data_IF_750768705906
#
_entry.id   IF_750768705906
#
_cell.length_a   1.000
_cell.length_b   1.000
_cell.length_c   1.000
_cell.angle_alpha   90.00
_cell.angle_beta   90.00
_cell.angle_gamma   90.00
#
_symmetry.space_group_name_H-M   'P 1'
#
loop_
_entity.id
_entity.type
_entity.pdbx_description
1 polymer ?
#
# COMPACT_ATOMS: atom_id res chain seq x y z
N UNK A 1 -56.74 -12.48 -19.64
CA UNK A 1 -56.61 -11.06 -19.39
C UNK A 1 -55.53 -11.41 -18.33
N UNK A 2 -53.95 -10.50 -18.59
CA UNK A 2 -52.82 -10.22 -17.87
C UNK A 2 -52.93 -9.25 -16.94
N UNK A 3 -52.04 -9.37 -15.99
CA UNK A 3 -52.39 -9.01 -14.46
C UNK A 3 -51.21 -8.61 -14.02
N UNK A 4 -50.41 -7.36 -14.23
CA UNK A 4 -49.35 -6.96 -13.62
C UNK A 4 -48.88 -6.27 -11.87
N UNK A 5 -48.82 -6.39 -11.39
CA UNK A 5 -48.70 -5.86 -9.88
C UNK A 5 -46.96 -5.46 -9.27
N UNK A 6 -46.85 -4.65 -9.20
CA UNK A 6 -45.16 -4.22 -8.55
C UNK A 6 -45.50 -3.52 -7.33
N UNK A 7 -44.59 -4.20 -6.47
CA UNK A 7 -44.65 -3.72 -5.15
C UNK A 7 -43.24 -3.72 -4.77
N UNK A 8 -43.35 -2.65 -3.83
CA UNK A 8 -41.90 -2.08 -3.06
C UNK A 8 -42.31 -2.87 -1.47
N UNK A 9 -41.26 -3.94 -1.17
CA UNK A 9 -41.54 -4.50 -0.28
C UNK A 9 -40.31 -3.77 0.65
N UNK A 10 -39.97 -3.78 1.68
CA UNK A 10 -38.74 -3.84 3.10
C UNK A 10 -37.95 -4.80 2.72
N UNK A 11 -36.87 -4.22 2.95
CA UNK A 11 -35.52 -5.08 2.83
C UNK A 11 -35.31 -6.38 3.55
N UNK A 12 -35.84 -6.33 4.30
CA UNK A 12 -36.24 -7.28 5.75
C UNK A 12 -37.52 -8.40 5.12
N UNK A 13 -38.27 -8.51 4.28
CA UNK A 13 -39.01 -9.64 4.00
C UNK A 13 -38.69 -10.64 3.50
N UNK A 14 -39.33 -11.52 4.06
CA UNK A 14 -38.80 -12.99 4.28
C UNK A 14 -39.75 -13.83 3.47
N UNK A 15 -41.07 -13.45 3.55
CA UNK A 15 -41.92 -14.07 2.47
C UNK A 15 -43.27 -13.22 2.03
N UNK A 16 -43.73 -13.77 1.13
CA UNK A 16 -44.78 -12.52 0.19
C UNK A 16 -46.06 -14.40 0.49
N UNK A 17 -47.43 -13.42 1.10
CA UNK A 17 -47.98 -14.49 0.97
C UNK A 17 -49.50 -13.85 0.17
N UNK A 18 -50.00 -14.16 -0.93
CA UNK A 18 -50.96 -14.07 -2.00
C UNK A 18 -51.85 -14.67 -2.48
N UNK A 19 -53.27 -14.10 -1.86
CA UNK A 19 -54.93 -15.35 -1.83
C UNK A 19 -54.93 -14.50 -3.13
N UNK A 20 -55.35 -15.99 -4.16
CA UNK A 20 -56.25 -15.24 -5.35
C UNK A 20 -57.38 -15.00 -5.73
N UNK A 21 -58.05 -13.82 -5.98
CA UNK A 21 -59.36 -13.27 -5.71
C UNK A 21 -60.01 -14.06 -7.04
N UNK A 22 -59.49 -14.43 -7.95
CA UNK A 22 -60.39 -15.22 -9.14
C UNK A 22 -59.30 -16.21 -10.20
N UNK A 23 -59.89 -17.12 -10.35
CA UNK A 23 -59.24 -18.41 -11.33
C UNK A 23 -57.97 -17.59 -12.28
N UNK A 24 -56.93 -17.90 -11.66
CA UNK A 24 -55.66 -17.47 -12.50
C UNK A 24 -54.95 -19.06 -13.08
N UNK A 25 -55.07 -19.08 -14.51
CA UNK A 25 -53.93 -20.18 -15.58
C UNK A 25 -53.07 -19.88 -15.04
N UNK A 26 -52.34 -18.98 -14.75
CA UNK A 26 -50.86 -18.86 -14.21
C UNK A 26 -50.51 -17.30 -13.59
N UNK A 27 -49.34 -17.60 -12.69
CA UNK A 27 -48.94 -16.71 -11.99
C UNK A 27 -47.69 -17.31 -11.71
N UNK A 28 -46.61 -15.92 -12.25
CA UNK A 28 -44.89 -15.85 -12.04
C UNK A 28 -44.77 -14.79 -11.29
N UNK A 29 -43.41 -15.45 -10.19
CA UNK A 29 -43.12 -14.01 -9.01
C UNK A 29 -41.68 -13.95 -9.60
N UNK A 30 -41.29 -12.63 -9.97
CA UNK A 30 -40.01 -12.27 -10.25
C UNK A 30 -39.49 -11.27 -9.54
N UNK A 31 -38.39 -11.46 -8.90
CA UNK A 31 -37.75 -10.42 -7.79
C UNK A 31 -36.06 -10.64 -7.92
N UNK A 32 -35.84 -9.21 -7.83
CA UNK A 32 -34.60 -8.76 -8.38
C UNK A 32 -34.23 -9.32 -9.73
N UNK A 33 -35.47 -8.89 -10.68
CA UNK A 33 -35.11 -9.09 -12.29
C UNK A 33 -35.02 -10.91 -12.17
N UNK A 34 -34.99 -11.66 -11.21
CA UNK A 34 -35.03 -12.92 -11.24
C UNK A 34 -36.49 -13.70 -11.40
N UNK A 35 -37.12 -14.27 -11.92
CA UNK A 35 -37.74 -15.57 -11.98
C UNK A 35 -37.97 -16.55 -10.59
N UNK A 36 -38.22 -15.83 -9.80
CA UNK A 36 -38.36 -16.90 -8.33
C UNK A 36 -39.21 -18.36 -8.21
N UNK A 37 -40.16 -17.88 -9.00
CA UNK A 37 -41.89 -18.49 -8.50
C UNK A 37 -42.42 -18.70 -9.56
N UNK A 38 -42.94 -19.74 -10.09
CA UNK A 38 -44.57 -20.21 -11.06
C UNK A 38 -45.13 -21.05 -10.78
N UNK A 39 -46.34 -20.42 -11.00
CA UNK A 39 -47.58 -22.19 -10.98
C UNK A 39 -48.65 -21.71 -11.58
N UNK A 40 -49.31 -22.64 -12.00
CA UNK A 40 -50.80 -22.72 -12.78
C UNK A 40 -51.87 -23.46 -12.18
N UNK A 41 -52.47 -23.29 -13.25
CA UNK A 41 -53.97 -23.66 -12.21
C UNK A 41 -54.61 -23.12 -11.30
N UNK A 42 -54.60 -22.00 -11.34
CA UNK A 42 -55.01 -21.78 -9.62
C UNK A 42 -56.06 -21.13 -9.24
N UNK A 43 -57.47 -21.85 -8.81
CA UNK A 43 -58.63 -21.71 -8.31
C UNK A 43 -58.69 -20.45 -7.49
N UNK A 44 -59.98 -19.67 -7.61
CA UNK A 44 -60.45 -19.20 -6.68
C UNK A 44 -60.37 -19.23 -5.09
N UNK A 45 -59.78 -18.23 -4.57
CA UNK A 45 -59.03 -18.66 -3.01
C UNK A 45 -57.74 -19.69 -2.80
N UNK A 46 -56.76 -19.62 -3.56
CA UNK A 46 -55.51 -19.99 -3.86
C UNK A 46 -54.75 -19.38 -3.08
N UNK A 47 -53.80 -20.22 -2.35
CA UNK A 47 -52.84 -19.23 -1.48
C UNK A 47 -51.55 -19.46 -1.26
N UNK A 48 -50.75 -18.49 -1.91
CA UNK A 48 -49.27 -18.59 -3.06
C UNK A 48 -48.74 -18.11 -1.64
N UNK A 49 -47.79 -19.05 -0.95
CA UNK A 49 -46.68 -18.77 -0.39
C UNK A 49 -45.13 -18.27 -0.94
N UNK A 50 -44.30 -17.47 -1.03
CA UNK A 50 -43.25 -17.54 -1.92
C UNK A 50 -41.96 -17.33 -0.72
N UNK A 51 -41.20 -17.72 -0.71
CA UNK A 51 -39.83 -17.27 -0.02
C UNK A 51 -38.93 -15.85 -0.44
N UNK A 52 -38.71 -15.29 -0.27
CA UNK A 52 -37.25 -14.14 -0.53
C UNK A 52 -36.39 -14.75 -1.05
N UNK A 53 -35.42 -14.91 -1.49
CA UNK A 53 -33.95 -15.61 -1.95
C UNK A 53 -33.01 -14.15 -1.03
N UNK A 54 -31.75 -14.79 0.17
CA UNK A 54 -31.60 -13.41 0.69
C UNK A 54 -30.43 -13.14 -0.36
N UNK A 55 -30.31 -11.62 -0.07
CA UNK A 55 -29.24 -11.28 -0.56
C UNK A 55 -28.40 -11.28 0.72
N UNK A 56 -27.35 -12.13 0.84
CA UNK A 56 -25.87 -12.37 1.18
C UNK A 56 -25.67 -11.00 0.83
N UNK A 57 -25.19 -10.20 1.75
CA UNK A 57 -24.20 -9.13 2.46
C UNK A 57 -22.78 -9.52 2.26
N UNK A 58 -21.82 -9.54 1.53
CA UNK A 58 -20.38 -9.94 1.79
C UNK A 58 -20.11 -9.15 3.32
N UNK A 59 -19.56 -10.26 4.10
CA UNK A 59 -18.85 -9.97 5.03
C UNK A 59 -17.47 -9.67 4.75
N UNK A 60 -17.21 -8.37 5.04
CA UNK A 60 -15.78 -7.61 4.75
C UNK A 60 -14.81 -7.94 6.01
N UNK A 61 -15.25 -8.19 7.22
CA UNK A 61 -14.73 -8.10 8.51
C UNK A 61 -13.52 -8.65 8.18
N UNK A 62 -13.23 -9.86 7.57
CA UNK A 62 -11.91 -10.67 7.34
C UNK A 62 -10.71 -9.81 6.79
N UNK A 63 -11.51 -9.54 5.54
CA UNK A 63 -10.85 -8.28 4.78
C UNK A 63 -10.21 -6.87 5.44
N UNK A 64 -11.18 -6.65 6.56
CA UNK A 64 -10.48 -5.59 7.14
C UNK A 64 -9.62 -5.87 8.34
N UNK A 65 -9.65 -6.54 8.67
CA UNK A 65 -8.95 -7.61 9.49
C UNK A 65 -7.79 -7.95 9.15
N UNK A 66 -7.21 -8.26 7.94
CA UNK A 66 -6.18 -8.53 7.44
C UNK A 66 -5.47 -7.22 6.84
N UNK A 67 -5.83 -6.10 6.16
CA UNK A 67 -5.70 -4.82 5.80
C UNK A 67 -4.86 -4.17 7.53
N UNK A 68 -5.74 -3.90 8.28
CA UNK A 68 -5.01 -3.28 9.52
C UNK A 68 -4.20 -4.14 9.73
N UNK A 69 -3.44 -5.29 9.84
CA UNK A 69 -2.29 -6.17 10.19
C UNK A 69 -1.41 -5.83 9.25
N UNK A 70 -1.48 -5.92 8.29
CA UNK A 70 -0.62 -5.12 6.72
C UNK A 70 -0.05 -3.83 7.46
N UNK A 71 -1.04 -2.68 7.74
CA UNK A 71 -0.77 -1.29 7.82
C UNK A 71 0.02 -1.60 9.29
N UNK A 72 -0.37 -1.90 10.39
CA UNK A 72 0.70 -2.25 11.60
C UNK A 72 1.59 -2.46 11.07
N UNK A 73 2.37 -3.66 10.43
CA UNK A 73 3.72 -4.00 9.98
C UNK A 73 4.23 -3.08 9.36
N UNK A 74 3.69 -2.24 8.15
CA UNK A 74 4.35 -1.27 7.85
C UNK A 74 4.92 -0.31 8.91
N UNK A 75 4.28 0.33 9.71
CA UNK A 75 4.63 1.52 10.59
C UNK A 75 5.29 0.82 11.42
N UNK A 76 5.71 -0.61 11.66
CA UNK A 76 6.85 -1.00 12.61
C UNK A 76 7.76 -0.19 11.89
N UNK A 77 8.19 -1.08 10.84
CA UNK A 77 9.17 -1.34 9.56
C UNK A 77 9.64 -0.03 9.76
N UNK A 78 8.68 1.14 9.20
CA UNK A 78 9.14 2.55 8.95
C UNK A 78 9.80 3.70 10.58
N UNK A 79 9.16 3.10 11.56
CA UNK A 79 9.70 3.26 13.08
C UNK A 79 10.89 2.98 13.29
N UNK A 80 11.06 1.90 13.34
CA UNK A 80 12.19 1.06 13.12
C UNK A 80 13.45 1.66 11.92
N UNK A 81 13.16 2.17 10.68
CA UNK A 81 13.66 2.68 10.10
C UNK A 81 14.36 4.03 10.19
N UNK A 82 13.41 4.92 10.84
CA UNK A 82 13.54 6.12 11.44
C UNK A 82 14.58 6.08 12.58
N UNK A 83 14.30 5.14 13.56
CA UNK A 83 15.39 4.90 14.68
C UNK A 83 16.76 4.47 13.86
N UNK A 84 17.04 3.64 12.92
CA UNK A 84 18.22 3.65 12.65
C UNK A 84 18.44 4.80 12.17
N UNK A 85 18.10 5.35 11.12
CA UNK A 85 18.62 6.72 10.69
C UNK A 85 19.25 7.61 11.51
N UNK A 86 18.41 7.65 12.34
CA UNK A 86 18.53 8.52 13.70
C UNK A 86 20.11 8.68 14.20
N UNK A 87 20.03 7.04 14.61
CA UNK A 87 21.31 6.51 15.41
C UNK A 87 22.62 6.90 14.34
N UNK A 88 22.45 6.28 13.26
CA UNK A 88 23.46 6.79 12.18
C UNK A 88 24.02 7.96 12.24
N UNK A 89 23.18 9.03 12.09
CA UNK A 89 23.28 10.50 12.07
C UNK A 89 23.64 11.10 13.31
N UNK A 90 23.66 10.57 14.62
CA UNK A 90 24.46 11.16 15.86
C UNK A 90 25.80 10.52 15.96
N UNK A 91 26.11 9.46 15.26
CA UNK A 91 27.89 9.28 15.53
C UNK A 91 28.48 10.14 14.60
N UNK A 92 27.29 11.09 13.49
CA UNK A 92 27.86 11.86 12.85
C UNK A 92 28.37 12.99 13.30
N UNK A 93 27.64 13.15 14.49
CA UNK A 93 27.44 14.46 15.75
C UNK A 93 28.96 14.86 16.32
N UNK A 94 29.44 13.83 16.24
CA UNK A 94 31.01 14.28 16.60
C UNK A 94 31.33 15.85 15.79
N UNK A 95 30.55 16.26 16.41
CA UNK A 95 30.97 18.10 15.85
C UNK A 95 32.45 18.40 15.55
N UNK A 96 32.65 18.03 13.71
CA UNK A 96 34.04 18.85 13.29
C UNK A 96 34.48 19.86 13.61
N UNK A 97 35.47 19.37 14.75
CA UNK A 97 36.30 20.69 15.65
C UNK A 97 36.80 21.02 14.23
N UNK A 98 37.85 22.34 14.55
CA UNK A 98 38.70 22.67 13.19
C UNK A 98 40.01 21.85 13.24
N UNK A 99 40.52 21.17 14.57
CA UNK A 99 41.27 20.33 14.61
C UNK A 99 40.93 18.96 13.65
N UNK A 100 39.53 18.57 14.17
CA UNK A 100 39.30 16.95 12.87
C UNK A 100 39.35 17.39 11.90
N UNK A 101 38.42 18.66 11.06
CA UNK A 101 39.42 19.32 9.43
C UNK A 101 40.36 19.26 9.33
N UNK A 102 41.25 19.99 10.34
CA UNK A 102 42.84 19.83 10.11
C UNK A 102 42.97 18.56 9.48
N UNK A 103 42.93 17.87 10.73
CA UNK A 103 43.85 16.16 10.36
C UNK A 103 42.77 15.69 9.53
N UNK A 104 41.79 15.87 8.95
CA UNK A 104 40.83 15.02 7.91
C UNK A 104 41.63 15.59 6.81
N UNK A 105 42.07 17.18 6.45
CA UNK A 105 42.52 17.80 5.46
C UNK A 105 43.90 16.97 4.65
N UNK A 106 44.99 16.95 6.40
CA UNK A 106 46.04 16.52 6.15
C UNK A 106 46.34 15.17 5.53
N UNK A 107 45.27 13.89 6.48
CA UNK A 107 44.93 12.60 5.50
C UNK A 107 44.60 12.86 4.09
N UNK A 108 43.55 12.94 3.75
CA UNK A 108 43.50 13.49 2.31
C UNK A 108 44.52 13.98 1.16
N UNK A 109 45.66 14.66 1.82
CA UNK A 109 46.60 15.17 1.08
C UNK A 109 47.66 13.58 1.00
N UNK A 110 47.57 13.34 2.01
CA UNK A 110 47.96 12.00 1.97
C UNK A 110 48.08 10.55 0.76
N UNK A 111 46.74 10.84 0.58
CA UNK A 111 45.74 9.38 0.24
C UNK A 111 46.10 10.22 -1.11
N UNK A 112 46.15 11.51 -1.55
CA UNK A 112 46.43 12.37 -3.26
C UNK A 112 47.42 11.83 -3.55
N UNK A 113 48.73 11.74 -2.68
CA UNK A 113 49.47 11.50 -2.88
C UNK A 113 50.28 9.87 -3.07
N UNK A 114 49.42 9.30 -2.61
CA UNK A 114 49.85 8.07 -2.45
C UNK A 114 48.99 7.43 -4.01
N UNK A 115 47.72 7.77 -4.44
CA UNK A 115 46.86 7.59 -5.10
C UNK A 115 48.05 8.36 -6.43
N UNK A 116 49.03 9.14 -6.85
CA UNK A 116 49.66 9.77 -7.52
C UNK A 116 51.09 8.94 -7.73
N UNK A 117 51.65 8.40 -6.55
CA UNK A 117 52.67 7.29 -6.53
C UNK A 117 52.13 6.23 -7.19
N UNK A 118 51.17 5.69 -6.70
CA UNK A 118 50.65 4.27 -7.58
C UNK A 118 50.40 4.80 -9.21
N UNK A 119 50.06 5.52 -9.09
CA UNK A 119 49.90 5.77 -11.21
C UNK A 119 50.83 5.74 -11.50
N UNK A 120 52.37 6.59 -10.71
CA UNK A 120 53.38 6.51 -11.35
C UNK A 120 54.32 5.20 -11.43
N UNK A 121 53.93 4.47 -10.52
CA UNK A 121 54.77 3.24 -10.47
C UNK A 121 53.32 1.90 -11.20
N UNK A 122 52.68 2.49 -12.04
CA UNK A 122 51.60 1.57 -12.93
C UNK A 122 50.89 0.92 -12.10
N UNK A 123 50.74 0.44 -10.70
CA UNK A 123 49.71 -0.43 -10.12
C UNK A 123 48.44 -0.25 -9.89
N UNK A 124 48.17 1.16 -10.40
CA UNK A 124 46.43 1.47 -10.99
C UNK A 124 46.51 1.29 -12.44
N UNK A 125 45.54 1.43 -12.94
CA UNK A 125 44.85 2.12 -14.19
C UNK A 125 45.03 3.67 -14.65
N UNK A 126 44.82 4.18 -15.63
CA UNK A 126 44.48 5.57 -15.62
C UNK A 126 42.98 5.71 -15.46
N UNK A 127 42.42 5.31 -15.57
CA UNK A 127 41.01 5.53 -15.10
C UNK A 127 40.61 5.29 -13.74
N UNK A 128 41.08 4.15 -13.12
CA UNK A 128 41.21 4.44 -11.77
C UNK A 128 41.53 5.18 -11.08
N UNK A 129 43.16 6.00 -11.46
CA UNK A 129 43.86 7.39 -11.30
C UNK A 129 43.04 8.33 -11.11
N UNK A 130 42.26 8.46 -12.40
CA UNK A 130 41.28 9.62 -12.63
C UNK A 130 39.84 9.65 -11.98
N UNK A 131 39.20 8.42 -11.77
CA UNK A 131 38.27 8.38 -10.70
C UNK A 131 38.53 8.26 -9.00
N UNK A 132 39.83 7.97 -8.69
CA UNK A 132 39.72 7.91 -7.41
C UNK A 132 40.88 9.59 -7.18
N UNK A 133 41.60 9.82 -7.94
CA UNK A 133 41.90 11.47 -7.88
C UNK A 133 41.02 12.79 -7.77
N UNK A 134 40.12 12.43 -8.46
CA UNK A 134 38.74 13.18 -8.28
C UNK A 134 37.66 13.34 -7.73
N UNK A 135 37.61 11.86 -7.05
CA UNK A 135 36.76 11.84 -5.79
C UNK A 135 37.44 12.28 -4.88
N UNK A 136 38.70 12.43 -4.14
CA UNK A 136 39.77 12.58 -2.69
C UNK A 136 39.63 14.34 -3.17
N UNK A 137 40.04 14.63 -4.30
CA UNK A 137 40.25 16.07 -4.46
C UNK A 137 38.79 16.94 -4.06
N UNK A 138 37.72 16.56 -4.83
CA UNK A 138 35.96 17.14 -4.24
C UNK A 138 36.04 17.47 -2.64
N UNK A 139 36.46 15.87 -1.83
CA UNK A 139 36.33 15.90 -0.33
C UNK A 139 37.54 16.50 -0.08
N UNK A 140 38.83 16.98 -0.09
CA UNK A 140 39.62 17.51 0.11
C UNK A 140 39.01 19.34 0.10
N UNK A 141 38.43 19.24 -1.27
CA UNK A 141 37.94 20.77 -1.17
C UNK A 141 36.74 21.28 -0.25
N UNK A 142 36.13 20.20 -0.28
CA UNK A 142 34.76 20.43 0.48
C UNK A 142 34.88 20.87 2.31
N UNK A 143 36.32 19.85 2.56
CA UNK A 143 37.43 20.15 3.95
C UNK A 143 37.40 21.56 3.80
N UNK A 144 38.80 21.80 2.71
CA UNK A 144 38.79 23.06 3.35
C UNK A 144 37.85 24.11 2.99
N UNK A 145 36.59 24.45 2.51
CA UNK A 145 35.47 25.16 2.49
C UNK A 145 34.94 25.00 4.12
N UNK A 146 34.54 23.96 4.75
CA UNK A 146 34.44 23.87 5.82
C UNK A 146 35.18 24.68 7.34
N UNK A 147 36.40 24.76 6.78
CA UNK A 147 37.91 25.19 7.54
C UNK A 147 38.04 26.69 7.11
N UNK A 148 37.55 26.72 5.89
CA UNK A 148 37.25 28.74 5.73
C UNK A 148 36.01 29.36 6.52
N UNK A 149 35.27 28.73 6.38
CA UNK A 149 33.53 29.32 7.13
C UNK A 149 33.72 28.55 8.75
N UNK A 150 34.94 27.83 9.50
CA UNK A 150 35.14 28.10 10.93
C UNK A 150 35.97 29.41 11.48
#
# INVERSE_FOLDING_TARGET
MKIFMMYNLPKDTRYVKKVMPYDTPEMTFIYNGKKIFQALDLPIGSVVNVTLPRIKIPDYTMHFAVLSAVIVVLLIIIVIQAIRRKASREIEKIKETPDILRTKKSLLMLVLKEIEKLHRSKEITDESYRYLKNMYKKEAVEVMKKLGES
#
